data_IF_672959433280
#
_entry.id   IF_672959433280
#
_cell.length_a   1.000
_cell.length_b   1.000
_cell.length_c   1.000
_cell.angle_alpha   90.00
_cell.angle_beta   90.00
_cell.angle_gamma   90.00
#
_symmetry.space_group_name_H-M   'P 1'
#
loop_
_entity.id
_entity.type
_entity.pdbx_description
1 polymer ?
#
# COMPACT_ATOMS: atom_id res chain seq x y z
N UNK A 1 -17.84 27.33 1.07
CA UNK A 1 -17.09 26.63 0.54
C UNK A 1 -15.82 25.96 0.84
N UNK A 2 -15.59 24.54 0.87
CA UNK A 2 -14.58 24.03 1.68
C UNK A 2 -13.22 24.56 1.84
N UNK A 3 -12.61 24.55 2.45
CA UNK A 3 -10.97 24.32 2.12
C UNK A 3 -10.60 23.73 1.16
N UNK A 4 -10.38 22.75 0.73
CA UNK A 4 -9.61 21.55 -0.27
C UNK A 4 -10.74 22.30 -1.62
N UNK A 5 -11.15 22.83 -1.92
CA UNK A 5 -11.80 23.32 -3.00
C UNK A 5 -11.28 24.94 -3.56
N UNK A 6 -11.23 25.72 -2.40
CA UNK A 6 -10.06 26.96 -2.68
C UNK A 6 -9.25 26.65 -3.48
N UNK A 7 -8.24 25.77 -2.63
CA UNK A 7 -6.81 25.43 -2.85
C UNK A 7 -6.68 24.60 -4.65
N UNK A 8 -7.55 23.73 -4.70
CA UNK A 8 -7.69 23.55 -6.36
C UNK A 8 -7.79 24.09 -6.96
N UNK A 9 -9.14 25.14 -6.83
CA UNK A 9 -9.15 26.50 -7.57
C UNK A 9 -7.41 27.10 -8.04
N UNK A 10 -6.56 27.35 -6.58
CA UNK A 10 -5.50 28.49 -7.09
C UNK A 10 -4.74 27.23 -7.24
N UNK A 11 -4.50 25.79 -7.43
CA UNK A 11 -3.49 25.70 -7.91
C UNK A 11 -4.00 25.29 -9.71
N UNK A 12 -5.10 24.93 -9.95
CA UNK A 12 -5.10 25.10 -11.58
C UNK A 12 -5.16 26.24 -12.01
N UNK A 13 -5.50 27.70 -11.24
CA UNK A 13 -4.97 28.61 -11.51
C UNK A 13 -3.85 29.08 -12.08
N UNK A 14 -2.31 28.30 -10.83
CA UNK A 14 -1.10 28.66 -10.73
C UNK A 14 -0.35 27.37 -12.46
N UNK A 15 -1.16 26.54 -12.95
CA UNK A 15 -1.13 25.61 -13.52
C UNK A 15 -0.99 26.85 -15.04
N UNK A 16 -2.70 27.45 -14.91
CA UNK A 16 -3.46 27.57 -16.40
C UNK A 16 -2.06 29.22 -16.73
N UNK A 17 -1.70 29.85 -15.67
CA UNK A 17 -0.93 31.31 -15.46
C UNK A 17 0.22 31.38 -14.50
N UNK A 18 1.26 31.07 -14.47
CA UNK A 18 2.41 30.83 -13.79
C UNK A 18 2.70 32.27 -13.40
N UNK A 19 2.77 33.10 -14.26
CA UNK A 19 3.33 35.03 -14.30
C UNK A 19 2.17 35.54 -13.46
N UNK A 20 1.00 35.22 -13.19
CA UNK A 20 -0.37 36.43 -12.15
C UNK A 20 -0.38 35.66 -11.12
N UNK A 21 0.23 34.96 -10.30
CA UNK A 21 -0.17 34.45 -9.06
C UNK A 21 0.24 35.49 -8.16
N UNK A 22 -0.33 35.68 -7.27
CA UNK A 22 -0.32 36.69 -6.17
C UNK A 22 0.35 35.73 -4.55
N UNK A 23 1.18 36.17 -4.03
CA UNK A 23 2.28 35.63 -3.33
C UNK A 23 1.34 34.98 -1.90
N UNK A 24 0.40 35.70 -1.49
CA UNK A 24 -0.41 35.03 -0.49
C UNK A 24 -1.17 33.77 -0.90
N UNK A 25 -1.55 33.83 -2.42
CA UNK A 25 -2.40 32.30 -2.79
C UNK A 25 -1.03 31.27 -2.83
N UNK A 26 -0.21 31.81 -3.72
CA UNK A 26 0.78 30.70 -3.31
C UNK A 26 1.22 30.13 -1.67
N UNK A 27 1.50 30.89 -0.86
CA UNK A 27 1.89 30.59 0.61
C UNK A 27 1.05 30.10 0.88
N UNK A 28 -0.43 30.06 0.74
CA UNK A 28 -1.94 29.58 1.01
C UNK A 28 -1.46 27.92 0.65
N UNK A 29 -1.14 27.83 -0.67
CA UNK A 29 -1.16 26.71 -1.38
C UNK A 29 0.05 25.47 -0.80
N UNK A 30 1.13 26.15 -0.48
CA UNK A 30 2.52 25.62 0.09
C UNK A 30 2.08 25.44 1.04
N UNK A 31 1.66 26.00 2.46
CA UNK A 31 1.53 25.83 3.61
C UNK A 31 0.09 24.47 3.43
N UNK A 32 -0.85 24.78 2.56
CA UNK A 32 -1.92 23.44 2.50
C UNK A 32 -1.12 22.01 2.27
N UNK A 33 0.08 22.04 1.40
CA UNK A 33 0.57 20.90 0.87
C UNK A 33 1.28 20.27 1.29
N UNK A 34 2.72 21.65 1.83
CA UNK A 34 3.90 20.83 2.86
C UNK A 34 3.83 21.70 3.88
N UNK A 35 3.39 22.33 5.08
CA UNK A 35 3.04 22.42 6.00
C UNK A 35 3.32 23.89 6.50
N UNK A 36 3.49 24.14 7.70
CA UNK A 36 4.42 25.30 8.15
C UNK A 36 5.72 25.23 7.59
N UNK A 37 5.80 26.60 6.98
CA UNK A 37 7.25 27.22 6.24
C UNK A 37 8.38 26.86 7.55
N UNK A 38 10.09 26.31 7.16
CA UNK A 38 10.78 26.02 7.82
C UNK A 38 11.47 27.76 8.18
N UNK A 39 11.68 28.54 7.05
CA UNK A 39 11.89 29.67 7.81
C UNK A 39 10.76 31.00 6.73
N UNK A 40 10.30 31.33 7.15
CA UNK A 40 9.66 32.90 6.80
C UNK A 40 10.69 34.32 7.15
N UNK A 41 11.28 35.03 6.35
CA UNK A 41 11.81 35.95 6.41
C UNK A 41 11.44 36.86 5.31
N UNK A 42 10.33 38.05 5.45
CA UNK A 42 9.92 39.06 4.77
C UNK A 42 9.69 38.52 3.09
N UNK A 43 10.44 38.89 2.67
CA UNK A 43 10.61 38.45 1.45
C UNK A 43 10.96 37.33 0.93
N UNK A 44 11.03 35.97 1.51
CA UNK A 44 11.26 34.75 1.16
C UNK A 44 10.43 34.05 1.81
N UNK A 45 10.30 32.80 1.53
CA UNK A 45 9.73 31.56 2.72
C UNK A 45 9.85 30.43 1.89
N UNK A 46 10.60 29.31 3.04
CA UNK A 46 11.36 28.13 2.73
C UNK A 46 10.65 27.04 2.70
N UNK A 47 9.66 26.27 2.19
CA UNK A 47 9.34 25.31 2.41
C UNK A 47 10.21 23.56 2.22
N UNK A 48 10.18 22.87 3.31
CA UNK A 48 11.03 21.17 3.15
C UNK A 48 10.08 20.22 2.53
N UNK A 49 10.41 20.17 1.60
CA UNK A 49 9.87 19.07 1.14
C UNK A 49 9.88 17.40 1.90
N UNK A 50 9.07 16.06 1.65
CA UNK A 50 8.77 15.15 2.52
C UNK A 50 9.94 14.34 2.39
N UNK A 51 10.43 14.19 0.48
CA UNK A 51 11.53 13.25 0.61
C UNK A 51 12.68 13.49 0.48
N UNK A 52 13.57 12.22 0.49
CA UNK A 52 15.03 12.31 0.65
C UNK A 52 15.75 12.83 -0.27
N UNK A 53 17.01 13.85 -0.08
CA UNK A 53 17.94 14.65 -0.86
C UNK A 53 17.99 16.52 0.06
N UNK A 54 18.20 17.32 -0.77
CA UNK A 54 17.77 18.36 -0.65
C UNK A 54 16.76 19.39 -1.19
N UNK A 55 15.52 19.00 -1.32
CA UNK A 55 14.26 19.66 -1.93
C UNK A 55 13.89 20.61 -1.12
N UNK A 56 14.00 21.65 -1.62
CA UNK A 56 13.94 22.84 -1.08
C UNK A 56 12.81 23.88 -2.18
N UNK A 57 11.71 24.15 -1.67
CA UNK A 57 10.80 25.11 -2.26
C UNK A 57 10.97 26.58 -1.93
N UNK A 58 11.32 27.50 -2.39
CA UNK A 58 11.59 28.83 -1.82
C UNK A 58 11.17 29.88 -2.83
N UNK A 59 10.21 30.35 -2.27
CA UNK A 59 8.92 31.68 -2.67
C UNK A 59 9.43 32.41 -2.67
N UNK A 60 9.07 33.41 -3.17
CA UNK A 60 9.73 35.14 -3.13
C UNK A 60 8.55 35.91 -3.44
N UNK A 61 8.45 37.26 -2.92
CA UNK A 61 7.23 37.98 -2.95
C UNK A 61 8.48 39.02 -3.74
N UNK A 62 7.49 39.54 -4.55
CA UNK A 62 7.92 40.59 -5.78
C UNK A 62 6.43 41.36 -5.37
N UNK A 63 6.72 42.80 -5.26
CA UNK A 63 5.05 43.53 -4.55
C UNK A 63 4.12 42.77 -4.85
N UNK A 64 4.09 42.13 -4.22
CA UNK A 64 2.50 40.81 -3.91
C UNK A 64 1.99 40.20 -4.73
N UNK A 65 3.47 40.14 -5.52
CA UNK A 65 3.05 38.49 -6.79
C UNK A 65 3.91 37.64 -6.27
N UNK A 66 4.18 36.45 -6.88
CA UNK A 66 5.08 35.41 -6.69
C UNK A 66 5.51 35.57 -8.36
N UNK A 67 6.84 35.38 -8.17
CA UNK A 67 8.04 35.17 -9.59
C UNK A 67 7.81 33.93 -9.78
N UNK A 68 7.45 33.83 -11.54
CA UNK A 68 6.79 32.72 -11.98
C UNK A 68 7.82 31.59 -11.96
N UNK A 69 8.94 31.55 -11.44
CA UNK A 69 9.60 30.29 -11.36
C UNK A 69 9.66 29.37 -10.19
N UNK A 70 9.19 30.18 -9.19
CA UNK A 70 9.18 29.83 -7.65
C UNK A 70 7.73 29.07 -8.29
N UNK A 71 6.84 29.51 -8.73
CA UNK A 71 5.51 29.22 -9.11
C UNK A 71 5.67 27.64 -9.63
N UNK A 72 6.31 27.57 -10.93
CA UNK A 72 6.58 26.10 -11.38
C UNK A 72 6.84 24.96 -10.88
N UNK A 73 8.19 25.64 -9.67
CA UNK A 73 8.70 24.78 -9.02
C UNK A 73 7.98 24.59 -8.11
N UNK A 74 6.87 25.01 -7.07
CA UNK A 74 5.82 24.51 -6.24
C UNK A 74 4.83 23.49 -6.94
N UNK A 75 4.08 23.92 -8.67
CA UNK A 75 3.88 23.00 -9.36
C UNK A 75 4.60 21.59 -9.25
N UNK A 76 5.44 21.42 -9.72
CA UNK A 76 6.41 20.47 -10.05
C UNK A 76 6.64 19.56 -8.81
N UNK A 77 6.36 20.20 -7.26
CA UNK A 77 6.61 19.55 -5.78
C UNK A 77 5.52 19.05 -5.35
N UNK A 78 3.97 20.04 -6.16
CA UNK A 78 2.65 19.59 -5.78
C UNK A 78 2.39 18.18 -6.62
N UNK A 79 3.19 18.21 -8.01
CA UNK A 79 2.67 16.92 -8.77
C UNK A 79 3.71 15.76 -8.47
N UNK A 80 4.76 15.96 -7.84
CA UNK A 80 5.55 14.83 -7.27
C UNK A 80 4.99 14.19 -5.84
N UNK A 81 4.32 15.08 -5.30
CA UNK A 81 3.76 14.95 -4.18
C UNK A 81 2.35 13.43 -4.26
N UNK A 82 1.88 14.22 -5.36
CA UNK A 82 0.99 13.65 -5.24
C UNK A 82 1.23 11.99 -6.16
N UNK A 83 2.51 12.34 -6.85
CA UNK A 83 2.57 11.16 -7.62
C UNK A 83 3.17 9.64 -6.00
N UNK A 84 3.67 10.57 -5.46
CA UNK A 84 4.15 10.17 -4.15
C UNK A 84 3.11 9.69 -3.38
N UNK A 85 1.71 10.51 -3.29
CA UNK A 85 0.39 9.88 -3.24
C UNK A 85 0.02 8.75 -3.69
N UNK A 86 0.13 8.95 -5.27
CA UNK A 86 -0.33 7.70 -5.43
C UNK A 86 0.45 6.24 -5.57
N UNK A 87 1.76 6.09 -5.12
CA UNK A 87 2.50 5.14 -5.01
C UNK A 87 2.52 5.05 -3.44
N UNK A 88 1.69 5.81 -2.45
CA UNK A 88 1.98 5.67 -0.88
C UNK A 88 0.29 5.33 -0.56
N UNK A 89 -0.62 5.82 -1.25
CA UNK A 89 -1.69 5.78 -1.04
C UNK A 89 -2.69 4.51 -1.56
N UNK A 90 -1.80 3.65 -0.82
CA UNK A 90 -3.29 2.59 -0.33
C UNK A 90 -3.50 2.90 0.73
N UNK A 91 -4.88 2.76 1.67
CA UNK A 91 -5.45 3.12 2.31
C UNK A 91 -4.07 2.39 3.49
N UNK A 92 -3.64 3.09 4.56
CA UNK A 92 -3.15 3.03 5.69
C UNK A 92 -2.56 1.43 5.81
N UNK A 93 -1.68 0.84 5.63
CA UNK A 93 -1.36 -0.88 5.68
C UNK A 93 -1.10 -0.37 6.95
N UNK A 94 -1.76 -1.12 7.76
CA UNK A 94 -2.26 -1.93 8.80
C UNK A 94 -1.15 -3.09 8.35
N UNK A 95 -0.34 -3.53 8.78
CA UNK A 95 0.69 -4.29 8.77
C UNK A 95 -0.07 -6.10 8.66
N UNK A 96 -0.78 -6.24 7.86
CA UNK A 96 -1.76 -7.55 7.27
C UNK A 96 -0.81 -8.31 6.63
N UNK A 97 -0.30 -9.33 7.55
CA UNK A 97 0.51 -10.35 7.04
C UNK A 97 -0.16 -11.68 6.53
N UNK A 98 -1.09 -11.24 5.43
CA UNK A 98 -1.79 -11.83 4.51
C UNK A 98 -0.85 -12.40 3.30
N UNK A 99 -1.02 -13.74 2.96
CA UNK A 99 -0.07 -14.46 2.20
C UNK A 99 -0.41 -13.96 0.31
N UNK A 100 0.46 -13.23 -0.50
CA UNK A 100 -0.04 -13.04 -1.53
C UNK A 100 0.92 -13.78 -2.43
N UNK A 101 0.26 -14.25 -3.60
CA UNK A 101 0.96 -14.81 -4.98
C UNK A 101 0.76 -14.63 -6.01
N UNK A 102 1.64 -14.20 -6.60
CA UNK A 102 1.60 -13.95 -8.14
C UNK A 102 2.39 -15.09 -9.34
N UNK A 103 1.38 -15.28 -9.97
CA UNK A 103 1.69 -16.49 -11.23
C UNK A 103 1.03 -16.21 -12.03
N UNK A 104 2.39 -16.35 -13.45
CA UNK A 104 1.61 -15.90 -15.26
C UNK A 104 0.51 -17.33 -15.12
N UNK A 105 -0.52 -16.45 -15.98
CA UNK A 105 -1.99 -17.48 -16.39
C UNK A 105 -1.33 -17.84 -18.10
N UNK A 106 -1.49 -18.57 -18.45
CA UNK A 106 -1.17 -18.81 -19.86
C UNK A 106 -2.30 -18.27 -20.83
N UNK A 107 -3.38 -18.50 -20.01
CA UNK A 107 -4.87 -18.63 -20.76
C UNK A 107 -5.34 -17.02 -20.89
N UNK A 108 -5.10 -16.28 -19.58
CA UNK A 108 -5.22 -14.80 -19.68
C UNK A 108 -4.26 -13.98 -20.65
N UNK A 109 -2.86 -14.98 -20.14
CA UNK A 109 -1.67 -14.15 -20.90
C UNK A 109 -1.06 -12.36 -19.83
N UNK A 110 -1.45 -12.74 -18.95
CA UNK A 110 -1.09 -11.64 -18.12
C UNK A 110 -0.89 -12.54 -16.45
N UNK A 111 0.03 -11.68 -15.24
CA UNK A 111 -0.17 -12.06 -14.23
C UNK A 111 -0.90 -11.79 -13.61
N UNK A 112 -1.19 -12.99 -12.59
CA UNK A 112 -2.75 -12.99 -11.59
C UNK A 112 -1.82 -13.29 -10.47
N UNK A 113 -2.51 -12.22 -9.80
CA UNK A 113 -2.38 -11.62 -8.28
C UNK A 113 -3.48 -12.58 -7.42
N UNK A 114 -3.27 -13.25 -6.14
CA UNK A 114 -4.19 -14.13 -5.29
C UNK A 114 -3.72 -13.81 -3.95
N UNK A 115 -4.50 -14.03 -3.02
CA UNK A 115 -4.44 -13.89 -1.45
C UNK A 115 -4.96 -15.08 -0.78
N UNK A 116 -3.85 -15.66 0.21
CA UNK A 116 -4.65 -17.20 0.37
C UNK A 116 -5.75 -17.20 1.26
N UNK A 117 -5.78 -16.11 2.24
CA UNK A 117 -6.86 -15.50 2.87
C UNK A 117 -8.42 -15.28 2.28
N UNK A 118 -8.36 -14.85 1.11
CA UNK A 118 -9.49 -14.50 0.01
C UNK A 118 -9.57 -14.99 -1.07
N UNK A 119 -9.84 -16.49 -1.30
CA UNK A 119 -10.17 -17.25 -1.95
C UNK A 119 -10.60 -16.70 -3.17
N UNK A 120 -11.85 -16.16 -3.45
CA UNK A 120 -12.22 -14.96 -4.53
C UNK A 120 -11.98 -13.79 -5.05
N UNK A 121 -10.81 -13.44 -3.97
CA UNK A 121 -9.88 -12.27 -4.52
C UNK A 121 -8.88 -12.29 -5.27
N UNK A 122 -9.07 -11.79 -7.04
CA UNK A 122 -7.96 -11.51 -7.79
C UNK A 122 -7.45 -10.96 -8.25
N UNK A 123 -6.28 -10.41 -8.88
CA UNK A 123 -6.26 -9.67 -10.21
C UNK A 123 -5.33 -9.50 -10.87
N UNK A 124 -5.38 -9.49 -12.12
CA UNK A 124 -5.00 -9.60 -13.44
C UNK A 124 -4.00 -8.18 -14.00
N UNK A 125 -2.88 -8.45 -14.02
CA UNK A 125 -2.20 -7.48 -14.86
C UNK A 125 -1.14 -8.22 -16.04
N UNK A 126 -0.63 -7.32 -16.83
CA UNK A 126 0.32 -7.67 -17.74
C UNK A 126 1.69 -7.34 -16.90
N UNK A 127 1.91 -6.32 -16.12
CA UNK A 127 2.95 -6.43 -15.19
C UNK A 127 2.80 -7.27 -13.45
N UNK A 128 3.81 -8.15 -12.86
CA UNK A 128 3.45 -8.69 -11.46
C UNK A 128 3.52 -8.08 -10.53
N UNK A 129 4.17 -6.64 -10.48
CA UNK A 129 4.47 -5.57 -9.12
C UNK A 129 3.14 -4.90 -9.55
N UNK A 130 2.62 -4.48 -10.65
CA UNK A 130 1.27 -3.81 -11.06
C UNK A 130 0.44 -4.98 -10.23
N UNK A 131 0.06 -6.05 -10.89
CA UNK A 131 -1.02 -7.16 -10.38
C UNK A 131 -0.92 -7.06 -8.79
N UNK A 132 0.09 -6.78 -8.38
CA UNK A 132 0.05 -7.31 -6.68
C UNK A 132 -0.30 -6.09 -6.30
N UNK A 133 0.36 -5.30 -6.27
CA UNK A 133 0.18 -3.22 -5.68
C UNK A 133 -1.50 -3.54 -5.61
N UNK A 134 -2.00 -3.82 -6.93
CA UNK A 134 -3.15 -3.46 -7.10
C UNK A 134 -4.37 -4.67 -6.10
N UNK A 135 -3.75 -5.78 -6.26
CA UNK A 135 -4.85 -6.58 -5.12
C UNK A 135 -4.45 -6.38 -3.72
N UNK A 136 -3.45 -5.93 -3.61
CA UNK A 136 -3.43 -5.07 -2.29
C UNK A 136 -3.86 -4.24 -1.47
N UNK A 137 -4.39 -3.17 -2.56
CA UNK A 137 -5.32 -2.03 -2.37
C UNK A 137 -6.63 -2.58 -1.80
N UNK A 138 -6.80 -3.76 -3.26
CA UNK A 138 -8.85 -4.36 -2.80
C UNK A 138 -8.75 -5.11 -2.01
N UNK A 139 -7.59 -5.81 -1.28
CA UNK A 139 -7.99 -6.58 -0.22
C UNK A 139 -7.94 -5.54 0.99
N UNK A 140 -7.43 -3.91 1.21
CA UNK A 140 -7.48 -3.37 2.00
C UNK A 140 -8.78 -2.96 2.08
N UNK A 141 -9.77 -2.48 0.81
CA UNK A 141 -11.15 -1.67 1.18
C UNK A 141 -11.86 -3.17 1.04
N UNK A 142 -11.88 -4.35 0.80
CA UNK A 142 -13.00 -5.37 1.24
C UNK A 142 -12.46 -5.81 2.96
N UNK A 143 -11.48 -5.54 3.43
CA UNK A 143 -11.37 -4.87 4.79
C UNK A 143 -11.88 -4.17 5.36
N UNK A 144 -11.60 -2.97 4.88
CA UNK A 144 -12.29 -1.94 5.49
C UNK A 144 -14.23 -2.35 5.37
N UNK A 145 -14.71 -2.86 4.24
CA UNK A 145 -16.03 -3.02 4.12
C UNK A 145 -16.77 -4.22 5.35
N UNK A 146 -15.62 -5.20 5.24
CA UNK A 146 -16.60 -6.07 6.36
C UNK A 146 -15.92 -5.35 7.70
N UNK A 147 -15.42 -4.53 8.35
CA UNK A 147 -15.19 -4.14 9.51
C UNK A 147 -16.37 -3.40 9.74
N UNK A 148 -16.61 -2.58 8.61
CA UNK A 148 -17.97 -1.68 8.48
C UNK A 148 -19.45 -2.12 8.67
N UNK A 149 -19.02 -3.63 7.64
CA UNK A 149 -20.58 -4.41 8.05
C UNK A 149 -20.90 -5.18 9.29
N UNK A 150 -19.60 -5.22 9.88
CA UNK A 150 -20.06 -6.03 11.38
C UNK A 150 -19.16 -7.71 10.80
N UNK A 151 -18.87 -8.24 9.72
CA UNK A 151 -18.30 -8.98 9.37
C UNK A 151 -16.94 -9.37 9.86
N UNK A 152 -17.01 -10.70 10.01
CA UNK A 152 -15.52 -11.47 10.27
C UNK A 152 -14.22 -11.44 9.62
N UNK A 153 -13.56 -10.51 9.81
CA UNK A 153 -11.86 -10.38 9.01
C UNK A 153 -11.48 -11.80 8.87
N UNK A 154 -10.89 -12.59 7.80
CA UNK A 154 -10.34 -13.41 7.91
C UNK A 154 -9.02 -13.27 8.62
N UNK A 155 -8.63 -14.33 9.75
CA UNK A 155 -7.16 -13.72 10.53
C UNK A 155 -6.32 -14.16 9.24
N UNK A 156 -5.04 -13.40 9.49
CA UNK A 156 -4.02 -13.86 8.15
C UNK A 156 -3.38 -15.20 9.11
N UNK A 157 -2.60 -15.86 8.45
CA UNK A 157 -2.02 -17.13 7.67
C UNK A 157 -0.49 -17.04 8.83
N UNK A 158 0.19 -16.09 8.72
CA UNK A 158 1.44 -15.74 9.31
C UNK A 158 1.19 -15.47 11.26
N UNK A 159 -0.57 -14.76 11.35
CA UNK A 159 -0.71 -14.70 12.68
C UNK A 159 -1.48 -15.75 13.64
N UNK A 160 -1.86 -16.92 12.69
CA UNK A 160 -2.58 -18.02 13.47
C UNK A 160 -1.51 -18.71 14.30
N UNK A 161 -1.88 -18.99 15.63
CA UNK A 161 -1.48 -19.79 16.11
C UNK A 161 -1.77 -21.62 15.86
N UNK A 162 -0.82 -21.97 15.28
CA UNK A 162 -0.77 -23.66 14.97
C UNK A 162 0.19 -24.57 15.77
N UNK A 163 -1.07 -25.61 16.72
CA UNK A 163 -0.66 -26.41 17.62
C UNK A 163 0.23 -27.48 17.27
N UNK A 164 0.70 -27.69 15.96
CA UNK A 164 0.94 -28.62 15.12
C UNK A 164 0.64 -30.09 15.46
N UNK A 165 -0.60 -30.49 16.10
CA UNK A 165 -1.81 -31.31 16.50
C UNK A 165 -2.64 -31.08 15.31
N UNK A 166 -2.53 -31.98 14.61
CA UNK A 166 -4.02 -32.71 13.84
C UNK A 166 -4.52 -33.81 13.21
N UNK A 167 -5.61 -34.33 14.05
CA UNK A 167 -6.14 -35.49 13.65
C UNK A 167 -6.82 -35.84 12.33
N UNK A 168 -6.39 -37.00 11.77
CA UNK A 168 -6.67 -37.50 10.15
C UNK A 168 -7.37 -38.44 10.54
N UNK A 169 -8.31 -38.13 9.80
CA UNK A 169 -8.71 -39.71 9.14
C UNK A 169 -8.47 -40.55 8.35
N UNK A 170 -7.97 -41.71 8.73
CA UNK A 170 -7.50 -42.74 7.51
C UNK A 170 -8.29 -43.61 7.14
N UNK A 171 -8.45 -44.75 6.15
CA UNK A 171 -9.10 -46.39 6.56
C UNK A 171 -8.11 -46.79 7.45
N UNK A 172 -8.80 -47.93 7.96
CA UNK A 172 -8.98 -48.92 8.90
C UNK A 172 -7.44 -49.94 8.54
N UNK A 173 -7.19 -50.25 6.79
CA UNK A 173 -6.53 -50.89 6.30
C UNK A 173 -4.38 -49.75 6.09
N UNK A 174 -4.89 -48.56 5.93
CA UNK A 174 -3.73 -47.86 5.81
C UNK A 174 -3.24 -47.66 7.65
N UNK A 175 -3.86 -47.43 8.55
CA UNK A 175 -3.61 -47.28 9.85
C UNK A 175 -2.94 -49.02 9.99
N UNK A 176 -3.44 -49.82 9.92
CA UNK A 176 -2.57 -51.00 10.10
C UNK A 176 -1.26 -51.06 9.32
N UNK A 177 -0.97 -51.07 8.30
CA UNK A 177 0.07 -50.82 7.79
C UNK A 177 1.02 -49.66 8.02
N UNK A 178 0.59 -48.82 8.93
CA UNK A 178 1.38 -47.26 9.51
C UNK A 178 1.96 -47.97 10.53
N UNK A 179 1.14 -49.08 11.45
CA UNK A 179 1.66 -49.28 12.63
C UNK A 179 2.43 -50.79 12.30
N UNK A 180 1.89 -51.18 11.70
CA UNK A 180 3.64 -52.56 11.43
C UNK A 180 4.84 -51.42 11.40
N UNK A 181 4.72 -50.83 10.38
CA UNK A 181 6.15 -50.30 9.91
C UNK A 181 6.43 -49.71 10.97
N UNK A 182 5.83 -48.92 11.59
CA UNK A 182 6.17 -48.04 12.60
C UNK A 182 6.98 -48.67 14.20
N UNK A 183 6.32 -50.32 14.31
CA UNK A 183 6.77 -50.84 15.18
C UNK A 183 7.81 -51.87 14.73
N UNK A 184 8.10 -52.17 12.87
CA UNK A 184 9.47 -52.63 12.41
C UNK A 184 10.71 -51.75 13.09
N UNK A 185 10.20 -50.40 12.69
CA UNK A 185 11.42 -49.23 12.99
C UNK A 185 12.03 -49.00 14.53
N UNK A 186 10.56 -49.30 15.40
CA UNK A 186 11.37 -49.44 16.82
C UNK A 186 10.53 -47.85 17.06
N UNK A 187 9.26 -47.27 16.41
CA UNK A 187 9.42 -46.08 16.53
C UNK A 187 7.85 -45.48 16.68
N UNK A 188 7.51 -44.41 17.14
CA UNK A 188 5.69 -44.36 17.48
C UNK A 188 5.46 -43.86 16.04
N UNK A 189 4.04 -44.62 16.16
CA UNK A 189 3.36 -43.99 14.55
C UNK A 189 3.30 -42.94 14.66
N UNK A 190 2.77 -41.84 15.94
CA UNK A 190 2.98 -40.45 15.22
C UNK A 190 4.49 -39.68 14.63
N UNK A 191 5.80 -40.54 14.86
CA UNK A 191 6.90 -40.00 14.26
C UNK A 191 6.91 -40.94 13.02
N UNK A 192 6.61 -41.74 12.55
CA UNK A 192 6.58 -42.47 11.29
C UNK A 192 5.72 -41.63 10.26
N UNK A 193 4.66 -41.13 11.07
CA UNK A 193 3.30 -40.30 10.14
C UNK A 193 4.17 -39.09 9.89
N UNK A 194 4.61 -38.14 11.00
CA UNK A 194 5.26 -36.82 10.71
C UNK A 194 6.38 -37.06 9.81
N UNK A 195 7.41 -38.15 9.74
CA UNK A 195 8.35 -38.62 8.89
C UNK A 195 8.12 -38.31 7.58
N UNK A 196 6.97 -39.24 7.08
CA UNK A 196 6.46 -38.93 5.62
C UNK A 196 5.06 -37.99 5.94
N UNK A 197 4.93 -37.06 6.30
CA UNK A 197 4.23 -35.74 6.13
C UNK A 197 5.56 -34.54 5.64
N UNK A 198 6.35 -34.51 5.93
CA UNK A 198 7.51 -33.69 5.74
C UNK A 198 8.52 -34.07 4.49
N UNK A 199 8.01 -35.21 3.84
CA UNK A 199 8.37 -35.77 2.54
C UNK A 199 7.98 -35.75 1.30
#
# INVERSE_FOLDING_TARGET
>A
MTPQRKIDRLVAHMKASPASVRFGDLEAVCTHHFGTPRRSNGSHVVYTMPWAGDPRVNIQNDNGSAKPYPVRQVIKAIERLAALHDSEEGPLMSDNHYTYRVTWSPEDGEYVATVAEFGSLSWLDTDPTAALSKLRSLVADVVADLRASGDPVPEPLADRHYSGEFRLRIPPSLHRALAIEAAEQGISLNRLVSAKVAG
#
